data_IF_670245476398
#
_entry.id   IF_670245476398
#
_cell.length_a   1.000
_cell.length_b   1.000
_cell.length_c   1.000
_cell.angle_alpha   90.00
_cell.angle_beta   90.00
_cell.angle_gamma   90.00
#
_symmetry.space_group_name_H-M   'P 1'
#
loop_
_entity.id
_entity.type
_entity.pdbx_description
1 polymer ?
#
# COMPACT_ATOMS: atom_id res chain seq x y z
N UNK A 1 13.82 -13.11 24.35
CA UNK A 1 14.44 -13.26 23.32
C UNK A 1 14.97 -11.81 22.41
N UNK A 2 15.86 -11.30 22.61
CA UNK A 2 15.79 -9.96 21.77
C UNK A 2 15.35 -9.80 20.87
N UNK A 3 14.86 -9.15 20.47
CA UNK A 3 14.05 -8.38 19.28
C UNK A 3 15.49 -7.19 19.03
N UNK A 4 16.64 -7.97 17.49
CA UNK A 4 17.36 -7.35 17.06
C UNK A 4 16.79 -5.60 16.83
N UNK A 5 18.02 -5.36 16.59
CA UNK A 5 17.81 -3.57 16.28
C UNK A 5 16.83 -2.98 15.19
N UNK A 6 17.22 -4.11 14.19
CA UNK A 6 16.30 -4.01 12.69
C UNK A 6 14.80 -4.73 12.84
N UNK A 7 14.23 -5.19 14.39
CA UNK A 7 13.32 -5.19 14.35
C UNK A 7 12.64 -4.49 15.13
N UNK A 8 13.19 -3.49 15.97
CA UNK A 8 12.67 -2.19 16.08
C UNK A 8 12.26 -1.00 14.91
N UNK A 9 13.55 -0.85 13.94
CA UNK A 9 13.40 0.01 13.44
C UNK A 9 12.33 -0.60 12.44
N UNK A 10 11.91 -1.60 12.38
CA UNK A 10 10.70 -1.87 11.87
C UNK A 10 9.55 -1.87 12.26
N UNK A 11 9.16 -1.67 13.86
CA UNK A 11 8.04 -1.40 14.51
C UNK A 11 7.90 0.28 14.59
N UNK A 12 9.01 1.22 14.16
CA UNK A 12 9.46 2.71 14.25
C UNK A 12 8.54 2.98 13.23
N UNK A 13 9.12 2.55 11.55
CA UNK A 13 8.35 3.03 10.46
C UNK A 13 6.86 2.61 10.43
N UNK A 14 6.24 1.24 11.10
CA UNK A 14 5.39 0.93 10.69
C UNK A 14 4.46 1.73 12.09
N UNK A 15 4.14 2.60 13.03
CA UNK A 15 4.08 3.45 13.74
C UNK A 15 3.58 4.45 12.47
N UNK A 16 4.90 5.36 12.54
CA UNK A 16 4.56 6.26 11.70
C UNK A 16 4.35 6.08 10.13
N UNK A 17 3.72 4.97 9.15
CA UNK A 17 3.41 5.07 8.17
C UNK A 17 2.30 5.59 7.39
N UNK A 18 1.40 6.03 8.53
CA UNK A 18 0.21 6.29 8.07
C UNK A 18 0.27 8.14 7.49
N UNK A 19 1.37 8.73 8.75
CA UNK A 19 1.63 9.74 9.32
C UNK A 19 1.62 10.80 7.83
N UNK A 20 2.38 10.32 6.70
CA UNK A 20 2.39 11.35 5.54
C UNK A 20 0.91 11.34 4.97
N UNK A 21 0.60 10.31 4.67
CA UNK A 21 -0.86 10.44 3.99
C UNK A 21 -2.14 10.96 4.84
N UNK A 22 -2.08 11.09 5.92
CA UNK A 22 -3.09 11.81 7.05
C UNK A 22 -2.50 13.36 6.95
N UNK A 23 -1.20 13.73 6.91
CA UNK A 23 -0.73 15.35 6.42
C UNK A 23 -1.37 15.28 5.30
N UNK A 24 -0.79 14.79 3.87
CA UNK A 24 -1.55 15.44 2.64
C UNK A 24 -2.92 15.07 2.93
N UNK A 25 -3.72 14.43 2.89
CA UNK A 25 -5.26 14.66 3.27
C UNK A 25 -5.71 15.71 4.08
N UNK A 26 -5.04 16.28 5.28
CA UNK A 26 -5.40 17.54 5.97
C UNK A 26 -4.37 18.95 4.94
N UNK A 27 -3.67 18.44 4.76
CA UNK A 27 -3.40 19.49 4.12
C UNK A 27 -4.07 20.39 2.97
N UNK A 28 -4.75 19.09 2.00
CA UNK A 28 -5.40 18.95 0.75
C UNK A 28 -7.21 18.94 1.11
N UNK A 29 -7.17 18.69 2.09
CA UNK A 29 -8.90 18.61 2.71
C UNK A 29 -9.83 17.95 1.98
N UNK A 30 -8.81 16.64 1.11
CA UNK A 30 -9.54 15.67 0.40
C UNK A 30 -8.20 14.10 0.76
N UNK A 31 -9.53 13.27 0.52
CA UNK A 31 -8.76 12.04 0.92
C UNK A 31 -8.74 11.27 -0.79
N UNK A 32 -9.10 11.82 -1.56
CA UNK A 32 -9.05 11.57 -3.11
C UNK A 32 -8.09 10.33 -3.53
N UNK A 33 -6.88 11.02 -2.92
CA UNK A 33 -5.53 10.38 -3.05
C UNK A 33 -5.56 8.74 -3.04
N UNK A 34 -5.83 8.26 -1.93
CA UNK A 34 -5.87 7.20 -1.57
C UNK A 34 -7.06 6.46 -1.25
N UNK A 35 -6.69 5.18 -2.21
CA UNK A 35 -8.05 4.23 -2.62
C UNK A 35 -8.69 3.49 -1.68
N UNK A 36 -10.04 4.03 -1.34
CA UNK A 36 -10.12 3.04 -0.41
C UNK A 36 -10.61 1.44 -0.71
N UNK A 37 -10.37 1.39 -1.58
CA UNK A 37 -10.35 -0.66 -2.07
C UNK A 37 -9.16 -1.05 -1.40
N UNK A 38 -8.08 -0.13 -1.27
CA UNK A 38 -6.59 -0.63 -0.67
C UNK A 38 -6.67 -0.58 0.64
N UNK A 39 -7.00 0.68 1.23
CA UNK A 39 -7.37 0.84 2.96
C UNK A 39 -8.47 -0.52 3.36
N UNK A 40 -9.82 -1.25 2.66
CA UNK A 40 -10.54 -2.29 3.16
C UNK A 40 -9.63 -3.38 3.09
N UNK A 41 -9.17 -3.35 1.68
CA UNK A 41 -8.30 -5.01 1.50
C UNK A 41 -7.08 -4.84 2.42
N UNK A 42 -6.61 -3.81 2.70
CA UNK A 42 -5.14 -4.03 3.65
C UNK A 42 -5.59 -4.19 5.35
N UNK A 43 -6.64 -3.38 5.34
CA UNK A 43 -7.24 -3.54 6.84
C UNK A 43 -7.75 -5.11 7.01
N UNK A 44 -8.02 -5.93 5.68
CA UNK A 44 -8.58 -7.49 6.56
C UNK A 44 -7.51 -8.20 6.30
N UNK A 45 -6.39 -8.06 5.70
CA UNK A 45 -4.94 -8.27 5.79
C UNK A 45 -4.68 -8.40 7.02
N UNK A 46 -4.63 -6.95 7.47
CA UNK A 46 -4.14 -6.91 8.78
C UNK A 46 -4.58 -7.67 10.10
N UNK A 47 -5.94 -8.01 10.30
CA UNK A 47 -6.84 -8.82 10.59
C UNK A 47 -6.12 -10.33 10.73
N UNK A 48 -6.18 -10.86 9.63
CA UNK A 48 -5.71 -12.12 9.47
C UNK A 48 -4.71 -12.53 9.47
N UNK A 49 -3.40 -11.19 9.48
CA UNK A 49 -2.11 -11.15 9.92
C UNK A 49 -1.91 -10.94 11.69
N UNK A 50 -2.82 -9.99 12.00
CA UNK A 50 -2.87 -10.95 13.90
C UNK A 50 -3.16 -11.66 14.49
N UNK A 51 -4.28 -12.50 13.60
CA UNK A 51 -5.05 -13.76 14.15
C UNK A 51 -3.81 -14.64 13.65
N UNK A 52 -3.12 -14.70 13.32
CA UNK A 52 -1.83 -15.72 12.40
C UNK A 52 -1.06 -15.52 13.81
N UNK A 53 -0.42 -13.96 14.04
CA UNK A 53 0.21 -13.84 15.26
C UNK A 53 0.11 -14.10 16.32
N UNK A 54 -1.24 -13.97 16.46
CA UNK A 54 -1.63 -13.86 18.18
C UNK A 54 -1.70 -15.33 18.41
N UNK A 55 -2.59 -16.70 17.18
CA UNK A 55 -2.60 -18.15 17.60
C UNK A 55 -0.81 -18.68 17.08
N UNK A 56 0.18 -18.14 16.81
CA UNK A 56 1.46 -18.37 16.74
C UNK A 56 2.34 -18.18 17.92
N UNK A 57 1.42 -17.29 19.03
CA UNK A 57 2.06 -16.92 19.96
C UNK A 57 3.24 -15.75 19.76
N UNK A 58 3.32 -15.29 18.45
CA UNK A 58 4.58 -14.20 18.09
C UNK A 58 5.08 -13.04 19.37
N UNK A 59 5.86 -12.38 19.34
CA UNK A 59 6.08 -11.65 20.36
C UNK A 59 5.21 -10.88 20.21
N UNK A 60 4.65 -10.32 21.80
CA UNK A 60 4.16 -8.89 21.91
C UNK A 60 3.94 -7.72 21.11
N UNK A 61 5.29 -7.33 21.01
CA UNK A 61 5.65 -6.46 20.38
C UNK A 61 4.84 -5.97 18.39
N UNK A 62 4.82 -7.70 18.33
CA UNK A 62 4.40 -7.70 16.73
C UNK A 62 3.08 -7.58 16.82
N UNK A 63 2.42 -8.46 18.04
CA UNK A 63 0.83 -8.62 18.47
C UNK A 63 0.42 -7.19 18.83
N UNK A 64 1.05 -6.30 19.36
CA UNK A 64 1.07 -5.02 19.96
C UNK A 64 1.06 -3.83 18.71
N UNK A 65 1.08 -4.25 17.88
CA UNK A 65 1.81 -3.42 16.60
C UNK A 65 0.20 -3.71 15.14
N UNK A 66 0.75 -5.05 15.13
CA UNK A 66 -0.69 -5.21 14.56
C UNK A 66 -1.97 -4.70 14.69
N UNK A 67 -2.34 -4.96 16.20
CA UNK A 67 -3.36 -4.55 16.80
C UNK A 67 -3.56 -2.26 16.67
N UNK A 68 -2.09 -1.77 16.59
CA UNK A 68 -2.30 -0.90 16.13
C UNK A 68 -2.38 -0.44 14.62
N UNK A 69 -1.61 -1.13 13.90
CA UNK A 69 -1.66 -0.71 12.44
C UNK A 69 -3.34 -1.45 12.12
N UNK A 70 -4.35 -2.42 12.37
CA UNK A 70 -5.51 -2.27 12.36
C UNK A 70 -6.60 -1.60 12.80
N UNK A 71 -6.26 -0.16 13.62
CA UNK A 71 -6.93 0.67 14.61
C UNK A 71 -6.30 2.04 13.72
N UNK A 72 -5.15 2.07 13.05
CA UNK A 72 -4.63 3.26 12.89
C UNK A 72 -5.40 3.84 11.06
N UNK A 73 -5.83 2.69 10.48
CA UNK A 73 -6.94 3.12 9.57
C UNK A 73 -8.40 3.57 9.84
N UNK A 74 -9.33 3.67 11.30
CA UNK A 74 -10.43 4.08 11.48
C UNK A 74 -10.33 5.46 11.55
N UNK A 75 -9.72 6.39 12.18
CA UNK A 75 -9.60 8.06 12.31
C UNK A 75 -9.70 8.75 10.72
N UNK A 76 -9.03 7.70 10.12
CA UNK A 76 -8.85 8.46 8.41
C UNK A 76 -10.04 8.89 8.22
N UNK A 77 -10.86 7.46 8.27
CA UNK A 77 -12.51 7.59 7.55
C UNK A 77 -13.33 8.42 7.87
N UNK A 78 -13.52 8.80 9.08
CA UNK A 78 -13.72 10.03 10.18
C UNK A 78 -13.14 11.49 9.60
N UNK A 79 -12.19 11.76 9.57
CA UNK A 79 -11.68 12.77 9.31
C UNK A 79 -12.31 12.88 7.56
N UNK A 80 -12.43 11.68 6.33
CA UNK A 80 -12.30 11.69 5.33
C UNK A 80 -13.64 11.82 5.02
N UNK A 81 -14.65 11.51 6.10
CA UNK A 81 -16.15 11.94 5.48
C UNK A 81 -16.29 13.67 6.35
N UNK A 82 -15.68 13.74 7.39
CA UNK A 82 -15.25 15.06 7.45
C UNK A 82 -15.06 16.43 6.42
N UNK A 83 -14.09 15.64 5.82
CA UNK A 83 -13.65 16.58 4.92
C UNK A 83 -14.17 16.58 3.43
N UNK A 84 -15.26 15.48 3.37
CA UNK A 84 -16.17 15.75 2.13
C UNK A 84 -17.21 16.60 2.26
N UNK A 85 -17.14 16.21 3.82
CA UNK A 85 -19.14 17.16 4.02
C UNK A 85 -18.48 18.48 4.06
N UNK A 86 -17.10 19.17 4.65
CA UNK A 86 -17.05 20.64 4.47
C UNK A 86 -16.82 21.02 2.80
N UNK A 87 -15.84 19.93 1.99
CA UNK A 87 -15.99 20.38 0.46
C UNK A 87 -17.02 20.37 -0.20
N UNK A 88 -18.04 19.40 0.32
CA UNK A 88 -19.32 19.48 -0.38
C UNK A 88 -20.54 20.83 0.23
N UNK A 89 -19.84 21.42 1.34
CA UNK A 89 -20.44 22.82 2.06
C UNK A 89 -19.97 23.58 0.71
N UNK A 90 -18.71 23.48 0.47
CA UNK A 90 -17.82 24.77 -0.04
C UNK A 90 -18.05 24.75 -1.71
N UNK A 91 -17.71 23.75 -2.41
CA UNK A 91 -18.46 23.40 -3.66
C UNK A 91 -19.88 23.92 -4.08
N UNK A 92 -21.10 23.48 -2.97
CA UNK A 92 -22.70 24.18 -3.44
C UNK A 92 -22.62 25.35 -3.02
N UNK A 93 -22.08 26.14 -2.01
CA UNK A 93 -21.36 27.48 -2.19
C UNK A 93 -20.78 28.56 -3.05
N UNK A 94 -20.36 27.56 -3.97
CA UNK A 94 -19.21 28.15 -4.72
C UNK A 94 -19.70 27.86 -6.31
N UNK A 95 -20.67 27.20 -6.37
CA UNK A 95 -21.29 26.84 -7.52
C UNK A 95 -23.10 27.87 -7.65
N UNK A 96 -23.16 28.26 -6.42
CA UNK A 96 -24.35 29.50 -6.26
C UNK A 96 -23.52 31.24 -6.61
N UNK A 97 -22.15 31.08 -6.94
CA UNK A 97 -21.74 32.27 -6.68
C UNK A 97 -20.82 32.23 -7.95
N UNK A 98 -20.55 31.31 -8.89
CA UNK A 98 -19.60 31.24 -9.85
C UNK A 98 -20.44 31.39 -10.88
N UNK A 99 -20.29 32.42 -11.51
CA UNK A 99 -20.12 33.00 -13.15
C UNK A 99 -20.14 31.65 -14.34
N UNK A 100 -21.14 31.64 -14.77
CA UNK A 100 -20.98 30.50 -16.14
C UNK A 100 -19.90 30.64 -17.29
N UNK A 101 -18.81 31.49 -16.81
CA UNK A 101 -17.96 31.52 -17.65
C UNK A 101 -16.42 31.27 -17.38
N UNK A 102 -16.63 30.19 -16.55
CA UNK A 102 -15.51 29.61 -15.43
C UNK A 102 -15.19 28.48 -16.58
N UNK A 103 -13.92 28.39 -17.48
CA UNK A 103 -13.02 28.00 -18.25
C UNK A 103 -13.47 26.36 -17.88
N UNK A 104 -14.03 25.91 -19.12
CA UNK A 104 -13.73 24.11 -19.23
C UNK A 104 -12.74 24.07 -19.53
N UNK A 105 -11.97 23.02 -18.93
CA UNK A 105 -10.75 22.37 -19.29
C UNK A 105 -10.97 21.69 -20.92
N UNK A 106 -10.20 22.19 -21.68
CA UNK A 106 -10.33 21.39 -22.84
C UNK A 106 -10.36 20.05 -23.05
N UNK A 107 -11.77 19.17 -23.26
CA UNK A 107 -11.64 17.93 -23.73
C UNK A 107 -10.83 17.14 -24.71
N UNK A 108 -10.12 17.67 -25.62
CA UNK A 108 -8.98 17.62 -26.30
C UNK A 108 -7.46 17.60 -25.57
N UNK A 109 -7.01 17.83 -24.68
CA UNK A 109 -6.15 17.57 -23.59
C UNK A 109 -6.07 16.66 -22.70
N UNK A 110 -7.45 16.54 -21.87
CA UNK A 110 -7.77 15.17 -21.60
C UNK A 110 -7.39 13.74 -22.31
N UNK A 111 -7.82 13.89 -24.05
CA UNK A 111 -7.67 12.84 -24.62
C UNK A 111 -6.59 12.23 -25.46
N UNK A 112 -5.84 13.49 -25.35
CA UNK A 112 -4.45 13.37 -25.25
C UNK A 112 -3.42 12.98 -24.73
N UNK A 113 -3.54 13.88 -23.18
CA UNK A 113 -2.87 13.01 -21.84
C UNK A 113 -3.33 11.16 -21.68
N UNK A 114 -4.42 10.96 -22.09
CA UNK A 114 -4.85 9.75 -21.38
C UNK A 114 -4.30 8.52 -22.14
N UNK A 115 -2.86 8.80 -23.43
CA UNK A 115 -2.31 8.32 -24.01
C UNK A 115 -0.69 7.44 -23.80
N UNK A 116 -0.05 7.80 -22.58
CA UNK A 116 0.54 7.37 -22.37
C UNK A 116 0.96 7.15 -20.71
N UNK A 117 0.20 6.15 -20.60
CA UNK A 117 -0.55 5.36 -19.41
C UNK A 117 1.13 3.96 -19.45
N UNK A 118 1.36 3.88 -18.28
CA UNK A 118 2.40 2.46 -18.93
C UNK A 118 1.43 1.18 -18.87
N UNK A 119 2.02 0.35 -19.89
CA UNK A 119 1.48 -0.76 -20.42
C UNK A 119 0.64 -1.98 -19.90
N UNK A 120 -0.38 -1.73 -19.49
CA UNK A 120 -1.66 -2.59 -18.87
C UNK A 120 -1.11 -3.55 -18.70
N UNK A 121 -0.65 -3.92 -19.96
CA UNK A 121 -0.18 -5.24 -20.42
C UNK A 121 1.16 -5.83 -19.39
N UNK A 122 2.18 -4.64 -19.43
CA UNK A 122 3.05 -4.98 -18.14
C UNK A 122 2.77 -5.13 -16.64
N UNK A 123 1.69 -4.00 -16.18
CA UNK A 123 1.49 -4.24 -14.84
C UNK A 123 0.71 -5.70 -14.72
N UNK A 124 -0.24 -5.93 -15.87
CA UNK A 124 -1.57 -7.49 -15.46
C UNK A 124 0.36 -8.44 -15.50
N UNK A 125 1.11 -8.39 -16.41
CA UNK A 125 2.31 -9.21 -16.29
C UNK A 125 2.77 -8.97 -14.70
N UNK A 126 3.20 -8.53 -14.25
CA UNK A 126 3.91 -8.35 -13.03
C UNK A 126 2.86 -8.81 -12.17
N UNK A 127 1.75 -8.76 -11.86
CA UNK A 127 1.11 -9.36 -10.70
C UNK A 127 0.70 -10.25 -10.93
N UNK A 128 0.74 -11.26 -12.33
CA UNK A 128 0.42 -12.53 -12.17
C UNK A 128 1.70 -12.88 -11.80
N UNK A 129 2.68 -12.75 -12.04
CA UNK A 129 4.10 -13.02 -11.93
C UNK A 129 3.95 -13.27 -10.29
N UNK A 130 4.04 -12.30 -9.88
CA UNK A 130 3.76 -12.09 -8.45
C UNK A 130 2.91 -12.90 -7.49
N UNK A 131 1.83 -13.20 -8.03
CA UNK A 131 0.81 -14.08 -7.59
C UNK A 131 1.59 -15.07 -7.73
N UNK A 132 1.42 -15.86 -9.27
CA UNK A 132 2.61 -16.93 -9.02
C UNK A 132 3.56 -17.10 -8.13
N UNK A 133 4.37 -16.27 -7.80
CA UNK A 133 5.41 -16.35 -6.82
C UNK A 133 5.24 -16.92 -5.60
N UNK A 134 3.78 -15.82 -4.98
CA UNK A 134 3.29 -15.97 -3.46
C UNK A 134 2.59 -17.64 -3.82
N UNK A 135 1.83 -18.36 -5.12
CA UNK A 135 1.86 -19.66 -4.67
C UNK A 135 2.50 -20.98 -4.75
N UNK A 136 3.69 -20.24 -5.59
CA UNK A 136 4.74 -21.31 -5.67
C UNK A 136 5.33 -21.39 -4.63
N UNK A 137 6.20 -20.52 -4.07
CA UNK A 137 6.36 -20.12 -2.86
C UNK A 137 5.31 -20.68 -1.37
N UNK A 138 4.05 -20.65 -1.58
CA UNK A 138 3.10 -21.69 -0.67
C UNK A 138 3.31 -22.89 -1.08
N UNK A 139 3.42 -23.62 -2.29
CA UNK A 139 3.79 -25.15 -2.31
C UNK A 139 4.36 -25.85 -1.93
N UNK A 140 5.94 -24.45 -2.46
CA UNK A 140 7.23 -25.03 -1.81
C UNK A 140 7.25 -25.28 -0.19
N UNK A 141 6.71 -24.55 0.24
CA UNK A 141 6.95 -24.35 2.12
C UNK A 141 5.99 -25.22 2.27
N UNK A 142 4.71 -25.32 1.92
CA UNK A 142 4.19 -27.05 1.98
C UNK A 142 4.78 -28.35 1.46
N UNK A 143 5.61 -28.37 0.76
CA UNK A 143 6.32 -29.54 0.43
C UNK A 143 7.54 -29.72 1.40
N UNK A 144 7.70 -29.17 2.40
CA UNK A 144 9.22 -29.04 3.14
C UNK A 144 8.09 -28.77 4.34
N UNK A 145 7.31 -28.74 4.59
CA UNK A 145 6.84 -28.57 5.91
C UNK A 145 5.57 -29.93 6.30
N UNK A 146 6.66 -30.91 6.52
CA UNK A 146 5.99 -32.18 7.36
C UNK A 146 5.47 -32.05 8.48
N UNK A 147 4.47 -31.13 8.77
CA UNK A 147 3.87 -30.66 10.10
C UNK A 147 2.52 -31.67 9.81
N UNK A 148 1.87 -32.70 10.63
CA UNK A 148 0.68 -32.90 11.22
C UNK A 148 -0.04 -31.72 12.27
N UNK A 149 0.30 -31.04 12.57
CA UNK A 149 -0.32 -30.11 13.49
C UNK A 149 -1.34 -29.00 13.18
N UNK A 150 -2.42 -29.44 13.29
CA UNK A 150 -3.36 -28.08 12.99
C UNK A 150 -3.16 -26.93 13.66
N UNK A 151 -2.78 -26.83 14.38
CA UNK A 151 -2.47 -25.62 14.91
C UNK A 151 -1.52 -24.70 14.37
N UNK A 152 -0.56 -25.53 13.84
CA UNK A 152 0.53 -24.77 12.75
C UNK A 152 -0.45 -24.88 10.86
N UNK A 153 -1.08 -25.35 11.00
CA UNK A 153 -1.31 -25.33 9.46
C UNK A 153 -2.64 -23.79 9.75
N UNK A 154 -3.16 -23.59 10.63
CA UNK A 154 -4.27 -22.82 10.72
C UNK A 154 -3.16 -21.16 10.49
N UNK A 155 -2.02 -20.68 10.98
CA UNK A 155 -1.57 -19.84 11.24
C UNK A 155 -0.34 -19.81 9.83
N UNK A 156 -0.54 -20.93 9.03
CA UNK A 156 0.51 -20.90 7.91
C UNK A 156 -0.91 -20.36 6.42
N UNK A 157 -2.17 -21.00 6.85
CA UNK A 157 -3.26 -20.66 6.18
C UNK A 157 -3.25 -18.76 6.73
N UNK A 158 -3.69 -18.48 7.92
CA UNK A 158 -3.72 -16.83 7.77
C UNK A 158 -2.49 -16.02 7.63
N UNK A 159 -1.34 -16.79 7.46
CA UNK A 159 -0.04 -15.97 6.59
C UNK A 159 0.05 -15.78 5.21
N UNK A 160 -0.23 -16.62 4.37
CA UNK A 160 -0.32 -17.13 3.11
C UNK A 160 -1.57 -16.17 3.06
N UNK A 161 -3.02 -16.40 3.84
CA UNK A 161 -4.16 -15.35 3.17
C UNK A 161 -3.48 -13.89 3.55
N UNK A 162 -3.25 -13.53 4.30
CA UNK A 162 -2.74 -11.82 4.67
C UNK A 162 -1.54 -11.69 3.66
N UNK A 163 -0.72 -12.27 3.28
CA UNK A 163 0.54 -11.98 2.21
C UNK A 163 -0.82 -12.06 0.94
N UNK A 164 -1.62 -12.29 0.22
CA UNK A 164 -2.47 -12.60 -0.71
C UNK A 164 -3.32 -11.50 -0.69
N UNK A 165 -3.51 -11.18 0.64
CA UNK A 165 -4.74 -9.97 0.52
C UNK A 165 -4.02 -8.66 0.42
N UNK A 166 -2.76 -8.43 1.11
CA UNK A 166 -1.56 -7.04 0.88
C UNK A 166 -1.35 -6.74 -0.46
N UNK A 167 -1.10 -8.14 -1.25
CA UNK A 167 -1.15 -7.99 -2.96
C UNK A 167 -2.53 -7.53 -3.42
N UNK A 168 -3.30 -8.30 -3.20
CA UNK A 168 -4.82 -7.55 -3.94
C UNK A 168 -4.91 -6.13 -3.13
N UNK A 169 -4.45 -5.66 -2.37
CA UNK A 169 -4.84 -4.31 -1.58
C UNK A 169 -4.26 -2.98 -3.11
N UNK A 170 -3.00 -3.83 -3.00
CA UNK A 170 -1.94 -2.51 -4.51
C UNK A 170 -2.84 -2.18 -5.55
N UNK A 171 -3.56 -3.80 -6.39
CA UNK A 171 -4.16 -3.25 -7.24
C UNK A 171 -5.36 -2.05 -7.14
N UNK A 172 -6.48 -2.10 -6.31
CA UNK A 172 -6.55 -0.66 -6.37
C UNK A 172 -5.91 0.74 -6.28
N UNK A 173 -4.90 1.00 -5.79
CA UNK A 173 -3.81 1.83 -5.71
C UNK A 173 -3.61 1.92 -6.64
N UNK A 174 -3.24 1.30 -7.97
CA UNK A 174 -1.96 0.87 -9.11
C UNK A 174 -3.27 2.02 -9.72
N UNK A 175 -4.53 1.22 -10.50
CA UNK A 175 -5.93 1.34 -11.06
C UNK A 175 -5.98 3.31 -10.87
N UNK A 176 -6.29 3.16 -9.64
CA UNK A 176 -6.58 5.00 -8.80
C UNK A 176 -5.01 5.63 -9.40
N UNK A 177 -3.95 5.13 -9.19
CA UNK A 177 -3.17 6.08 -9.70
C UNK A 177 -2.95 6.82 -11.24
N UNK A 178 -3.41 5.44 -11.72
CA UNK A 178 -3.43 5.36 -13.12
C UNK A 178 -4.31 6.41 -13.84
N UNK A 179 -5.77 6.44 -13.19
CA UNK A 179 -6.98 7.49 -13.50
C UNK A 179 -6.65 8.84 -13.10
N UNK A 180 -5.93 8.85 -11.58
CA UNK A 180 -5.57 10.29 -11.14
C UNK A 180 -4.09 10.90 -11.14
N UNK A 181 -3.50 9.98 -12.21
CA UNK A 181 -1.96 10.32 -12.35
C UNK A 181 -0.97 10.46 -10.69
N UNK A 182 -1.73 9.87 -9.64
CA UNK A 182 -1.46 10.02 -8.66
C UNK A 182 -1.72 11.56 -7.74
N UNK A 183 -2.92 12.32 -7.93
CA UNK A 183 -2.63 13.50 -6.98
C UNK A 183 -3.54 13.12 -5.71
N UNK A 184 -2.71 13.79 -5.03
CA UNK A 184 -3.19 13.57 -3.73
C UNK A 184 -2.58 12.74 -2.78
N UNK A 185 -1.82 11.63 -3.98
CA UNK A 185 -1.08 10.56 -2.87
C UNK A 185 -0.29 10.77 -2.23
N UNK A 186 0.57 10.73 -0.92
CA UNK A 186 1.71 11.13 0.13
C UNK A 186 2.65 9.96 -0.65
N UNK A 187 4.09 10.01 -1.19
CA UNK A 187 4.64 8.47 -1.24
C UNK A 187 4.98 8.36 -0.50
N UNK A 188 5.14 9.12 0.85
CA UNK A 188 5.59 8.84 2.21
C UNK A 188 5.21 7.57 2.58
N UNK A 189 4.06 7.21 2.36
CA UNK A 189 3.38 6.13 3.24
C UNK A 189 3.71 4.59 2.34
N UNK A 190 4.40 4.44 1.13
CA UNK A 190 4.97 3.65 0.16
C UNK A 190 6.54 3.56 0.88
N UNK A 191 6.99 4.63 1.35
CA UNK A 191 8.53 4.44 1.35
C UNK A 191 8.94 4.09 2.95
N UNK A 192 7.87 4.69 4.05
CA UNK A 192 8.07 4.08 5.31
C UNK A 192 7.64 2.18 5.35
N UNK A 193 6.36 2.20 4.66
CA UNK A 193 5.91 0.76 4.27
C UNK A 193 7.35 -0.43 3.93
N UNK A 194 7.91 0.15 2.74
CA UNK A 194 9.04 -0.61 2.20
C UNK A 194 10.57 -0.51 3.43
N UNK A 195 10.69 0.14 3.89
CA UNK A 195 11.42 0.04 4.81
C UNK A 195 11.18 -0.62 6.47
N UNK A 196 9.50 -0.16 6.78
CA UNK A 196 9.11 -1.36 7.72
C UNK A 196 9.07 -3.04 6.88
N UNK A 197 9.40 -3.13 5.79
CA UNK A 197 8.79 -4.59 5.43
C UNK A 197 10.40 -5.34 5.10
N UNK A 198 11.45 -3.77 4.60
CA UNK A 198 13.15 -4.69 4.52
C UNK A 198 13.62 -5.22 5.63
N UNK A 199 13.10 -4.27 6.64
CA UNK A 199 14.11 -4.65 8.02
C UNK A 199 13.19 -5.43 8.66
N UNK A 200 12.01 -5.68 8.77
CA UNK A 200 11.35 -6.90 9.23
C UNK A 200 11.86 -8.07 8.39
N UNK A 201 11.98 -8.42 7.36
CA UNK A 201 12.43 -9.72 6.42
C UNK A 201 13.88 -9.70 6.99
N UNK A 202 14.47 -8.41 7.16
CA UNK A 202 16.02 -8.48 6.97
C UNK A 202 15.55 -8.95 8.86
N UNK A 203 15.18 -9.24 9.65
CA UNK A 203 15.28 -9.17 11.18
C UNK A 203 15.57 -10.87 11.70
N UNK A 204 14.15 -11.45 10.71
CA UNK A 204 14.13 -12.78 10.70
C UNK A 204 15.28 -13.45 9.82
N UNK A 205 16.06 -13.28 8.58
CA UNK A 205 16.79 -13.79 8.66
C UNK A 205 18.08 -13.32 9.12
N UNK A 206 18.48 -12.66 10.39
CA UNK A 206 19.51 -12.62 10.97
C UNK A 206 18.89 -13.30 12.61
N UNK A 207 17.84 -13.28 12.74
CA UNK A 207 17.50 -14.59 13.53
C UNK A 207 18.27 -15.98 13.46
N UNK A 208 17.90 -16.43 11.82
CA UNK A 208 18.23 -18.11 11.78
C UNK A 208 18.41 -17.70 10.04
N UNK A 209 19.05 -18.84 9.40
CA UNK A 209 19.09 -18.61 8.19
C UNK A 209 19.01 -20.51 7.62
N UNK A 210 18.69 -20.81 8.84
CA UNK A 210 17.91 -22.51 8.76
C UNK A 210 17.05 -22.30 7.82
N UNK A 211 17.08 -23.55 7.38
CA UNK A 211 16.13 -24.09 6.05
C UNK A 211 14.42 -24.54 6.73
N UNK A 212 14.36 -24.87 7.63
CA UNK A 212 13.37 -25.55 8.72
C UNK A 212 12.53 -23.98 9.32
N UNK A 213 13.52 -22.83 9.95
CA UNK A 213 13.10 -21.58 10.17
C UNK A 213 12.50 -20.93 9.55
N UNK A 214 13.52 -20.55 8.42
CA UNK A 214 13.24 -20.30 7.10
C UNK A 214 11.46 -20.82 6.65
N UNK A 215 11.25 -21.72 6.32
CA UNK A 215 9.83 -21.94 5.87
C UNK A 215 9.01 -22.40 6.98
N UNK A 216 9.18 -22.00 7.95
CA UNK A 216 7.95 -21.60 9.28
C UNK A 216 7.69 -20.08 8.75
N UNK A 217 8.77 -19.61 8.48
CA UNK A 217 8.36 -17.85 8.14
C UNK A 217 8.11 -17.23 6.63
N UNK A 218 8.18 -18.47 5.98
CA UNK A 218 7.71 -17.92 4.38
C UNK A 218 6.69 -17.12 3.73
N UNK A 219 5.73 -17.35 4.55
CA UNK A 219 4.57 -16.45 4.20
C UNK A 219 5.01 -15.24 4.35
N UNK A 220 5.45 -15.05 5.92
CA UNK A 220 5.74 -13.77 5.95
C UNK A 220 6.84 -12.88 5.22
N UNK A 221 7.64 -13.70 5.14
CA UNK A 221 8.43 -13.54 3.65
C UNK A 221 8.32 -13.04 2.71
N UNK A 222 7.31 -13.97 2.21
CA UNK A 222 6.99 -13.92 0.51
C UNK A 222 5.67 -12.68 0.57
N UNK A 223 4.93 -12.25 1.86
CA UNK A 223 4.23 -10.69 1.92
C UNK A 223 4.91 -9.80 2.03
N UNK A 224 6.21 -9.55 2.67
CA UNK A 224 7.02 -8.39 2.83
C UNK A 224 7.82 -8.06 1.61
N UNK A 225 8.44 -8.99 1.18
CA UNK A 225 9.10 -8.69 -0.41
C UNK A 225 8.20 -8.73 -2.09
N UNK A 226 7.05 -9.36 -1.62
CA UNK A 226 5.75 -8.41 -2.22
C UNK A 226 5.08 -7.34 -2.01
N UNK A 227 5.36 -6.66 -0.85
CA UNK A 227 4.85 -5.53 -0.73
C UNK A 227 5.59 -3.97 -0.65
N UNK A 228 6.90 -4.80 -0.75
CA UNK A 228 8.20 -4.29 -1.48
C UNK A 228 8.25 -3.54 -2.86
N UNK A 229 8.09 -4.42 -3.50
CA UNK A 229 7.73 -4.80 -5.09
C UNK A 229 6.91 -3.97 -5.44
N UNK A 230 5.53 -3.98 -4.84
CA UNK A 230 4.11 -3.51 -5.39
C UNK A 230 4.42 -1.63 -5.07
N UNK A 231 4.86 -1.62 -3.65
CA UNK A 231 5.30 -0.26 -3.71
C UNK A 231 6.27 0.52 -4.12
N UNK A 232 7.30 -0.03 -4.14
CA UNK A 232 8.34 0.16 -5.33
C UNK A 232 7.62 0.99 -7.04
N UNK A 233 6.66 -0.20 -7.36
CA UNK A 233 6.20 0.48 -8.57
C UNK A 233 5.05 0.96 -8.36
N UNK A 234 4.60 1.21 -7.04
CA UNK A 234 3.78 2.28 -6.70
C UNK A 234 4.47 3.99 -6.99
N UNK A 235 5.51 3.84 -6.37
CA UNK A 235 6.57 5.00 -6.45
C UNK A 235 7.23 5.41 -7.46
N UNK A 236 7.62 4.28 -8.45
CA UNK A 236 7.70 4.39 -9.69
C UNK A 236 6.90 5.12 -10.56
N UNK A 237 5.21 4.84 -10.39
CA UNK A 237 4.34 5.63 -11.06
C UNK A 237 4.10 6.90 -10.77
N UNK A 238 4.08 7.37 -9.21
CA UNK A 238 4.20 8.49 -9.05
C UNK A 238 4.93 9.51 -9.95
N UNK A 239 6.50 9.13 -9.69
CA UNK A 239 7.58 10.10 -10.34
C UNK A 239 7.54 9.85 -11.57
N UNK A 240 7.15 9.06 -12.59
CA UNK A 240 6.82 9.13 -13.84
C UNK A 240 5.55 9.91 -13.80
N UNK A 241 4.67 10.38 -13.47
CA UNK A 241 3.62 11.13 -13.94
C UNK A 241 3.73 12.80 -13.02
N UNK A 242 4.29 12.68 -12.54
CA UNK A 242 5.15 14.08 -11.61
C UNK A 242 6.05 14.52 -12.45
N UNK A 243 6.83 13.65 -13.55
CA UNK A 243 7.76 14.21 -14.41
C UNK A 243 7.27 14.59 -16.01
N UNK A 244 5.99 13.76 -16.02
CA UNK A 244 5.29 14.20 -17.65
C UNK A 244 4.82 15.39 -17.05
N UNK A 245 3.84 15.75 -15.78
CA UNK A 245 3.08 16.80 -15.63
C UNK A 245 4.05 18.42 -15.55
N UNK A 246 5.51 18.09 -15.18
CA UNK A 246 6.15 18.89 -15.12
C UNK A 246 7.22 19.41 -16.72
N UNK A 247 6.75 18.16 -17.55
CA UNK A 247 7.09 18.79 -18.62
C UNK A 247 6.30 19.26 -19.54
N UNK A 248 4.98 18.88 -19.56
CA UNK A 248 4.12 19.58 -20.08
C UNK A 248 3.65 21.11 -19.81
N UNK A 249 3.95 21.34 -18.35
CA UNK A 249 3.80 22.64 -17.42
C UNK A 249 4.71 23.48 -18.25
N UNK A 250 6.00 23.25 -18.67
CA UNK A 250 7.00 23.98 -19.43
C UNK A 250 6.71 24.28 -20.98
N UNK A 251 6.23 22.99 -21.43
CA UNK A 251 5.76 23.39 -22.96
C UNK A 251 4.61 24.26 -22.79
N UNK A 252 3.55 24.10 -22.33
CA UNK A 252 2.93 25.40 -21.80
C UNK A 252 3.03 27.07 -21.45
N UNK A 253 3.92 26.84 -20.92
CA UNK A 253 4.56 28.64 -20.63
C UNK A 253 5.53 28.68 -21.75
N UNK A 254 6.57 27.77 -22.60
CA UNK A 254 7.16 28.41 -23.75
C UNK A 254 6.36 28.36 -24.83
N UNK A 255 4.88 27.93 -24.93
CA UNK A 255 4.07 28.06 -26.08
C UNK A 255 3.12 29.67 -25.89
N UNK A 256 3.16 29.95 -24.62
CA UNK A 256 2.73 31.81 -24.36
C UNK A 256 3.68 32.87 -24.27
N UNK A 257 5.03 32.71 -24.50
CA UNK A 257 5.85 33.54 -24.59
C UNK A 257 6.30 33.74 -25.92
#
# INVERSE_FOLDING_TARGET
MQEGTLGWISIACWIIVFSPQLYENYALQSGEGLSLGFVIIWLVGDLTNLAGAVLGNLLPTVILLAVYVSHAPFPAPRHFALCRWTAGLTLSARSRIAPESAPLLPEADRAREAKAGPSTRAIVFRYVAAFAFVIATGIAAWGVSRSTDARAWAIQILGWTSAVLYLGARIPQIRKNVETRCEGLAPGLFVFAIFGNMTYALSICAQSMDGAYLVKNASWLAGSALTVFLDVTVLCQFFYYRRQDGAIAREREASHE
#
